data_IF_538323333380
#
_entry.id   IF_538323333380
#
_cell.length_a   1.000
_cell.length_b   1.000
_cell.length_c   1.000
_cell.angle_alpha   90.00
_cell.angle_beta   90.00
_cell.angle_gamma   90.00
#
_symmetry.space_group_name_H-M   'P 1'
#
loop_
_entity.id
_entity.type
_entity.pdbx_description
1 polymer ?
#
# COMPACT_ATOMS: atom_id res chain seq x y z
N UNK A 1 -5.72 -13.04 -6.16
CA UNK A 1 -6.92 -12.82 -5.54
C UNK A 1 -7.40 -12.05 -6.47
N UNK A 2 -9.14 -12.51 -6.14
CA UNK A 2 -10.49 -11.22 -7.08
C UNK A 2 -9.40 -9.96 -6.02
N UNK A 3 -10.06 -9.23 -7.45
CA UNK A 3 -9.02 -7.27 -6.77
C UNK A 3 -10.39 -7.19 -6.20
N UNK A 4 -9.78 -6.68 -4.66
CA UNK A 4 -10.69 -5.96 -3.99
C UNK A 4 -11.59 -5.24 -4.15
N UNK A 5 -12.63 -5.27 -3.46
CA UNK A 5 -13.76 -4.01 -4.45
C UNK A 5 -13.23 -2.35 -4.44
N UNK A 6 -13.51 -1.61 -4.85
CA UNK A 6 -12.65 -0.23 -4.46
C UNK A 6 -14.04 0.43 -4.13
N UNK A 7 -13.33 1.03 -3.36
CA UNK A 7 -14.24 1.53 -2.32
C UNK A 7 -13.95 3.33 -2.52
N UNK A 8 -13.26 3.81 -3.23
CA UNK A 8 -13.04 5.57 -3.19
C UNK A 8 -12.44 5.29 -4.55
N UNK A 9 -12.52 6.36 -5.38
CA UNK A 9 -11.72 6.69 -6.80
C UNK A 9 -11.65 8.01 -6.70
N UNK A 10 -10.18 8.70 -6.81
CA UNK A 10 -9.43 10.05 -7.28
C UNK A 10 -8.92 9.91 -8.17
N UNK A 11 -9.91 10.84 -9.84
CA UNK A 11 -9.18 10.51 -11.07
C UNK A 11 -8.83 11.69 -10.89
N UNK A 12 -7.03 11.91 -10.94
CA UNK A 12 -6.26 13.20 -11.50
C UNK A 12 -5.88 13.27 -12.74
N UNK A 13 -5.14 14.39 -13.50
CA UNK A 13 -4.99 15.00 -14.47
C UNK A 13 -3.50 13.77 -15.34
N UNK A 14 -2.81 13.32 -14.48
CA UNK A 14 -2.04 12.65 -14.25
C UNK A 14 -1.58 11.17 -13.85
N UNK A 15 -2.36 11.00 -12.79
CA UNK A 15 -2.32 9.58 -12.09
C UNK A 15 -3.72 9.36 -11.57
N UNK A 16 -4.25 8.03 -10.97
CA UNK A 16 -5.56 7.99 -10.57
C UNK A 16 -4.60 7.20 -9.23
N UNK A 17 -5.99 7.35 -8.06
CA UNK A 17 -5.63 7.06 -6.90
C UNK A 17 -7.01 5.95 -6.68
N UNK A 18 -7.07 5.03 -6.02
CA UNK A 18 -7.83 4.01 -6.02
C UNK A 18 -7.95 3.22 -4.38
N UNK A 19 -8.52 3.57 -3.59
CA UNK A 19 -8.82 3.09 -2.55
C UNK A 19 -9.44 1.37 -2.80
N UNK A 20 -9.14 0.57 -2.02
CA UNK A 20 -9.49 -0.69 -2.06
C UNK A 20 -9.97 -1.20 -0.09
N UNK A 21 -10.32 -2.05 0.48
CA UNK A 21 -9.95 -2.45 1.56
C UNK A 21 -9.11 -2.50 2.54
N UNK A 22 -8.19 -3.47 1.35
CA UNK A 22 -6.80 -3.66 1.98
C UNK A 22 -5.76 -3.23 1.19
N UNK A 23 -5.57 -2.73 0.64
CA UNK A 23 -5.01 -1.60 -0.43
C UNK A 23 -5.26 0.00 -0.61
N UNK A 24 -4.60 0.91 -0.94
CA UNK A 24 -4.43 1.78 -1.84
C UNK A 24 -2.88 1.81 -2.63
N UNK A 25 -3.82 2.11 -4.12
CA UNK A 25 -3.57 1.60 -5.04
C UNK A 25 -3.20 3.15 -6.10
N UNK A 26 -1.88 3.64 -6.35
CA UNK A 26 -2.00 4.91 -7.23
C UNK A 26 -1.41 4.61 -8.69
N UNK A 27 -1.98 4.85 -9.73
CA UNK A 27 -1.50 4.43 -10.93
C UNK A 27 -1.38 5.67 -11.64
N UNK A 28 -0.30 5.71 -12.58
CA UNK A 28 0.06 6.47 -13.78
C UNK A 28 -1.04 6.65 -14.51
N UNK A 29 -1.41 7.48 -15.35
CA UNK A 29 -1.79 7.40 -17.07
C UNK A 29 -1.26 7.20 -17.75
N UNK A 30 -1.63 6.34 -18.85
CA UNK A 30 -0.90 6.07 -20.15
C UNK A 30 -0.24 7.71 -20.35
N UNK A 31 1.60 7.87 -21.09
CA UNK A 31 1.95 8.62 -21.75
C UNK A 31 2.17 9.54 -20.80
N UNK A 32 2.01 9.80 -19.43
CA UNK A 32 2.31 10.55 -18.39
C UNK A 32 3.97 10.35 -18.00
N UNK A 33 4.38 8.87 -18.05
CA UNK A 33 6.14 8.44 -17.84
C UNK A 33 6.87 9.76 -18.93
N UNK A 34 6.67 9.20 -20.29
CA UNK A 34 6.85 9.70 -21.31
C UNK A 34 7.02 11.60 -21.36
N UNK A 35 5.98 11.81 -20.89
CA UNK A 35 5.80 13.80 -20.63
C UNK A 35 6.75 13.90 -19.61
N UNK A 36 6.69 13.42 -18.61
CA UNK A 36 7.73 13.80 -17.22
C UNK A 36 9.28 13.51 -18.08
N UNK A 37 9.44 12.28 -18.28
CA UNK A 37 10.72 12.03 -18.83
C UNK A 37 11.55 12.96 -20.01
N UNK A 38 10.31 13.30 -20.89
CA UNK A 38 10.47 14.62 -21.93
C UNK A 38 11.30 15.94 -21.24
N UNK A 39 9.97 16.76 -19.75
CA UNK A 39 10.48 17.67 -19.36
C UNK A 39 11.53 17.84 -18.27
N UNK A 40 11.72 16.33 -18.12
CA UNK A 40 13.03 16.87 -17.22
C UNK A 40 14.27 16.38 -17.89
N UNK A 41 14.27 15.82 -19.12
CA UNK A 41 15.06 16.02 -20.10
C UNK A 41 15.42 17.49 -20.46
N UNK A 42 14.36 17.94 -20.95
CA UNK A 42 13.99 19.67 -21.58
C UNK A 42 14.92 20.51 -20.98
N UNK A 43 14.62 20.19 -19.12
CA UNK A 43 14.90 21.13 -18.66
C UNK A 43 15.78 20.67 -16.51
N UNK A 44 16.73 20.03 -16.98
CA UNK A 44 18.14 20.21 -16.02
C UNK A 44 17.18 20.43 -14.64
N UNK A 45 17.11 21.27 -13.95
CA UNK A 45 16.81 22.19 -12.79
C UNK A 45 15.33 21.71 -12.50
N UNK A 46 14.38 21.21 -13.47
CA UNK A 46 13.10 20.37 -12.89
C UNK A 46 13.33 18.87 -12.78
N UNK A 47 14.61 18.34 -12.67
CA UNK A 47 14.50 16.88 -12.01
C UNK A 47 14.43 16.95 -10.65
N UNK A 48 15.02 17.89 -9.85
CA UNK A 48 15.00 18.03 -8.20
C UNK A 48 13.40 18.06 -8.35
N UNK A 49 12.87 19.04 -8.51
CA UNK A 49 11.22 19.68 -8.57
C UNK A 49 10.27 18.43 -8.92
N UNK A 50 10.76 17.94 -10.07
CA UNK A 50 9.31 16.73 -10.60
C UNK A 50 10.65 15.16 -9.92
N UNK A 51 11.54 15.30 -9.79
CA UNK A 51 12.11 14.36 -8.89
C UNK A 51 11.40 13.94 -7.87
N UNK A 52 10.79 15.11 -6.94
CA UNK A 52 9.92 14.41 -5.75
C UNK A 52 8.67 14.39 -6.54
N UNK A 53 8.29 14.32 -7.51
CA UNK A 53 6.66 14.21 -7.90
C UNK A 53 6.97 12.18 -8.48
N UNK A 54 8.36 12.42 -8.93
CA UNK A 54 8.90 10.76 -9.59
C UNK A 54 8.93 9.69 -8.54
N UNK A 55 9.13 9.97 -7.35
CA UNK A 55 9.93 9.18 -6.41
C UNK A 55 8.79 8.97 -5.43
N UNK A 56 7.27 9.48 -5.78
CA UNK A 56 6.05 9.48 -4.96
C UNK A 56 4.53 9.04 -5.75
N UNK A 57 4.91 9.15 -7.09
CA UNK A 57 3.97 8.53 -8.27
C UNK A 57 4.46 7.56 -9.35
N UNK A 58 5.03 6.78 -8.68
CA UNK A 58 5.64 5.01 -9.22
C UNK A 58 4.30 4.54 -9.38
N UNK A 59 3.21 3.96 -10.25
CA UNK A 59 2.65 3.13 -9.37
C UNK A 59 2.92 2.38 -8.57
N UNK A 60 2.10 2.27 -7.53
CA UNK A 60 2.44 1.86 -6.10
C UNK A 60 1.33 1.16 -5.75
N UNK A 61 1.38 -0.16 -5.32
CA UNK A 61 0.16 -0.83 -4.37
C UNK A 61 1.00 -0.63 -3.08
N UNK A 62 -0.07 0.11 -1.62
CA UNK A 62 0.44 -0.12 -0.70
C UNK A 62 -0.85 -0.98 0.00
N UNK A 63 -0.32 -2.15 0.85
CA UNK A 63 -1.27 -2.37 1.85
C UNK A 63 -1.31 -1.70 3.02
N UNK A 64 -2.49 -1.65 3.39
CA UNK A 64 -3.42 -0.78 4.17
C UNK A 64 -2.32 -0.87 5.75
N UNK A 65 -1.86 -2.39 5.50
CA UNK A 65 -1.37 -2.77 7.28
C UNK A 65 0.18 -2.57 7.79
N UNK A 66 0.58 -1.74 6.12
CA UNK A 66 1.84 -1.53 5.92
C UNK A 66 1.92 0.12 6.37
N UNK A 67 0.99 0.86 6.26
CA UNK A 67 0.52 1.73 6.97
C UNK A 67 1.33 2.10 8.40
N UNK A 68 1.78 3.08 8.65
CA UNK A 68 2.20 3.46 10.11
C UNK A 68 1.07 4.61 10.03
N UNK A 69 0.99 5.67 9.29
CA UNK A 69 0.74 6.71 9.77
C UNK A 69 -0.07 7.81 8.33
N UNK A 70 -0.91 8.38 8.53
CA UNK A 70 -1.38 9.32 7.12
C UNK A 70 -1.55 10.46 8.19
N UNK A 71 -1.38 11.40 7.20
CA UNK A 71 -1.48 13.59 7.63
C UNK A 71 -1.79 13.61 5.83
N UNK A 72 -3.07 14.99 6.28
CA UNK A 72 -2.92 15.36 5.20
C UNK A 72 -2.77 17.27 5.92
N UNK A 73 -1.74 17.67 4.69
CA UNK A 73 -1.86 19.10 4.92
C UNK A 73 -3.12 20.30 4.73
N UNK A 74 -2.97 21.36 5.22
CA UNK A 74 -3.93 22.60 4.43
C UNK A 74 -3.91 23.13 3.10
N UNK A 75 -2.14 22.51 2.10
CA UNK A 75 -2.32 22.59 1.11
C UNK A 75 -2.95 21.39 0.07
N UNK A 76 -3.43 20.66 0.86
CA UNK A 76 -3.86 19.25 0.15
C UNK A 76 -2.92 18.19 -0.50
N UNK A 77 -1.94 18.45 -0.02
CA UNK A 77 -0.24 17.53 0.32
C UNK A 77 -0.84 16.37 1.06
N UNK A 78 -1.14 15.24 0.60
CA UNK A 78 -1.49 14.09 1.61
C UNK A 78 -0.13 13.08 1.53
N UNK A 79 0.35 12.84 3.13
CA UNK A 79 1.63 12.09 3.14
C UNK A 79 1.61 11.12 4.21
N UNK A 80 1.98 9.59 3.77
CA UNK A 80 1.81 8.52 3.92
C UNK A 80 3.03 7.87 4.73
N UNK A 81 3.35 7.71 5.76
CA UNK A 81 4.67 6.78 6.56
C UNK A 81 4.65 5.61 6.42
N UNK A 82 5.41 4.94 5.65
CA UNK A 82 5.78 3.51 5.27
C UNK A 82 6.72 2.75 6.46
N UNK A 83 7.07 2.29 7.40
CA UNK A 83 8.63 2.22 7.64
C UNK A 83 9.65 1.40 7.58
N UNK A 84 8.87 0.50 6.13
CA UNK A 84 10.02 -0.03 5.50
C UNK A 84 10.13 0.81 3.98
N UNK A 85 9.56 1.29 3.92
CA UNK A 85 10.04 2.18 2.43
C UNK A 85 9.85 3.91 2.55
N UNK A 86 10.09 4.09 1.39
CA UNK A 86 9.81 6.01 1.19
C UNK A 86 8.68 6.24 1.70
N UNK A 87 8.64 7.44 2.69
CA UNK A 87 6.99 8.33 2.29
C UNK A 87 6.55 7.97 1.51
N UNK A 88 5.41 8.61 1.17
CA UNK A 88 4.45 8.63 -0.21
C UNK A 88 3.55 9.83 -0.17
N UNK A 89 4.08 11.08 -0.68
CA UNK A 89 3.42 12.40 -1.01
C UNK A 89 2.39 12.04 -1.83
N UNK A 90 1.14 12.14 -1.58
CA UNK A 90 0.35 12.50 -3.02
C UNK A 90 0.03 14.00 -3.06
N UNK A 91 -0.13 14.60 -4.05
CA UNK A 91 -0.75 16.01 -4.31
C UNK A 91 -2.75 16.06 -4.42
N UNK A 92 -2.92 16.35 -4.03
CA UNK A 92 -4.90 16.25 -3.65
C UNK A 92 -5.16 17.57 -3.61
N UNK A 93 -6.40 17.93 -3.80
CA UNK A 93 -7.37 19.01 -3.58
C UNK A 93 -7.42 19.15 -1.62
N UNK A 94 -7.66 20.12 -0.93
CA UNK A 94 -7.77 19.79 0.88
C UNK A 94 -8.78 19.02 1.03
N UNK A 95 -10.32 19.32 0.25
CA UNK A 95 -11.53 18.36 0.39
C UNK A 95 -10.87 16.92 0.05
N UNK A 96 -10.36 16.71 -0.70
CA UNK A 96 -10.15 15.27 -1.43
C UNK A 96 -9.00 14.07 -0.14
N UNK A 97 -7.87 15.32 0.38
CA UNK A 97 -6.47 14.63 0.80
C UNK A 97 -7.59 14.51 2.52
N UNK A 98 -9.04 15.20 2.70
CA UNK A 98 -9.16 14.75 4.08
C UNK A 98 -10.18 14.19 4.22
N UNK A 99 -10.69 13.61 2.99
CA UNK A 99 -11.74 12.43 2.52
C UNK A 99 -10.93 10.86 2.54
N UNK A 100 -9.96 11.08 1.85
CA UNK A 100 -9.11 9.98 2.07
C UNK A 100 -8.52 9.67 3.60
N UNK A 101 -8.08 10.83 4.27
CA UNK A 101 -7.55 10.55 5.70
C UNK A 101 -7.90 9.67 6.25
N UNK A 102 -9.68 10.50 6.04
CA UNK A 102 -10.67 10.01 7.02
C UNK A 102 -10.84 8.38 6.62
N UNK A 103 -10.69 7.94 5.86
CA UNK A 103 -11.17 6.37 5.46
C UNK A 103 -10.01 5.56 5.37
N UNK A 104 -8.71 6.54 5.09
CA UNK A 104 -7.48 5.28 5.80
C UNK A 104 -7.65 5.26 7.01
N UNK A 105 -7.63 6.22 8.02
CA UNK A 105 -7.45 6.21 9.38
C UNK A 105 -8.57 5.16 9.96
N UNK A 106 -9.63 5.23 9.18
CA UNK A 106 -10.68 4.00 9.86
C UNK A 106 -10.28 2.51 9.31
N UNK A 107 -9.89 2.11 8.13
CA UNK A 107 -9.61 1.20 7.50
C UNK A 107 -8.45 0.40 8.08
N UNK A 108 -7.02 1.37 8.16
CA UNK A 108 -5.74 0.97 8.38
C UNK A 108 -5.84 -0.16 10.08
N UNK A 109 -6.71 0.26 10.66
CA UNK A 109 -6.44 -0.46 11.96
C UNK A 109 -7.78 -1.76 11.90
N UNK A 110 -8.60 -1.68 10.95
CA UNK A 110 -8.98 -2.75 10.57
C UNK A 110 -8.54 -4.15 9.97
N UNK A 111 -7.35 -3.57 9.19
CA UNK A 111 -6.71 -4.75 8.45
C UNK A 111 -5.37 -4.49 8.80
N UNK A 112 -4.77 -4.03 9.72
CA UNK A 112 -3.90 -4.57 11.23
C UNK A 112 -4.10 -5.70 12.03
N UNK A 113 -5.55 -5.72 12.13
CA UNK A 113 -6.36 -6.57 13.19
C UNK A 113 -6.23 -7.78 11.97
N UNK A 114 -7.02 -8.11 11.11
CA UNK A 114 -7.29 -8.17 10.33
C UNK A 114 -5.48 -9.68 9.79
N UNK A 115 -5.23 -8.74 9.59
CA UNK A 115 -3.74 -9.45 9.58
C UNK A 115 -2.57 -9.96 10.72
N UNK A 116 -3.25 -9.60 11.63
CA UNK A 116 -2.75 -10.21 13.06
C UNK A 116 -3.07 -11.54 13.47
N UNK A 117 -4.56 -11.49 12.93
CA UNK A 117 -5.27 -12.81 13.17
C UNK A 117 -4.87 -13.91 11.87
N UNK A 118 -4.78 -13.60 10.70
CA UNK A 118 -3.90 -13.93 9.56
C UNK A 118 -2.77 -14.98 10.27
N UNK A 119 -2.12 -14.47 10.68
CA UNK A 119 -0.64 -14.49 11.08
C UNK A 119 -0.88 -15.63 12.23
N UNK A 120 -1.50 -15.65 13.36
CA UNK A 120 -1.98 -16.13 14.27
C UNK A 120 -2.46 -17.65 13.91
N UNK A 121 -3.52 -17.26 12.93
CA UNK A 121 -3.91 -19.14 12.25
C UNK A 121 -2.92 -19.37 11.04
N UNK A 122 -2.27 -19.14 10.90
CA UNK A 122 -0.88 -19.54 9.98
C UNK A 122 0.13 -20.32 10.81
N UNK A 123 0.64 -19.51 11.88
CA UNK A 123 1.23 -20.09 12.99
C UNK A 123 0.90 -21.03 13.74
N UNK A 124 -0.87 -21.40 14.30
CA UNK A 124 -2.00 -22.48 14.39
C UNK A 124 -1.80 -23.46 13.45
N UNK A 125 -1.91 -23.15 12.07
CA UNK A 125 -2.10 -24.50 11.25
C UNK A 125 -0.74 -25.13 11.02
N UNK A 126 0.47 -24.23 10.62
CA UNK A 126 2.00 -24.41 10.85
C UNK A 126 2.37 -25.85 11.95
N UNK A 127 2.04 -25.59 13.33
CA UNK A 127 1.89 -26.34 14.63
C UNK A 127 1.58 -27.43 14.49
N UNK A 128 0.57 -27.45 13.99
CA UNK A 128 -0.74 -28.83 13.66
C UNK A 128 0.04 -29.28 12.70
N UNK A 129 0.57 -28.99 11.49
CA UNK A 129 1.17 -30.12 10.78
C UNK A 129 2.36 -31.19 11.19
N UNK A 130 3.48 -29.63 11.56
CA UNK A 130 4.50 -30.07 12.29
C UNK A 130 4.02 -30.99 13.63
N UNK A 131 2.74 -30.88 14.37
CA UNK A 131 2.79 -32.30 15.20
C UNK A 131 2.19 -33.44 14.88
N UNK A 132 1.62 -33.14 14.12
CA UNK A 132 0.99 -34.61 12.74
C UNK A 132 1.50 -35.06 12.49
N UNK A 133 3.03 -34.13 11.61
CA UNK A 133 4.27 -35.17 11.21
C UNK A 133 5.48 -35.84 12.10
N UNK A 134 4.99 -35.39 13.55
CA UNK A 134 6.15 -35.80 14.30
C UNK A 134 5.22 -36.96 15.04
N UNK A 135 3.97 -36.85 14.92
CA UNK A 135 3.21 -37.92 15.35
C UNK A 135 3.59 -39.31 14.90
N UNK A 136 3.49 -38.99 13.70
CA UNK A 136 3.38 -39.96 12.04
C UNK A 136 4.69 -40.61 12.22
N UNK A 137 5.78 -39.85 12.43
CA UNK A 137 7.50 -40.58 12.48
C UNK A 137 7.64 -41.36 13.80
N UNK A 138 6.84 -40.74 14.84
CA UNK A 138 7.12 -41.91 15.88
C UNK A 138 6.31 -43.02 15.88
N UNK A 139 4.86 -43.05 15.26
CA UNK A 139 4.21 -44.24 14.92
C UNK A 139 4.88 -45.44 13.71
N UNK A 140 5.83 -44.62 12.82
CA UNK A 140 6.57 -45.60 11.95
C UNK A 140 8.16 -46.07 12.65
N UNK A 141 8.60 -45.39 13.40
CA UNK A 141 9.80 -45.73 14.48
C UNK A 141 10.00 -46.69 15.67
N UNK A 142 8.12 -47.08 16.05
CA UNK A 142 8.26 -48.15 17.30
C UNK A 142 8.64 -49.83 16.22
N UNK A 143 9.58 -49.93 17.27
CA UNK A 143 10.11 -51.89 16.68
C UNK A 143 8.56 -52.39 17.44
N UNK A 144 8.28 -53.60 16.69
CA UNK A 144 7.31 -54.38 17.34
C UNK A 144 7.53 -55.24 18.66
#
# INVERSE_FOLDING_TARGET
>A
MPDSPIIMTLDKPHFQVKLHHDRLQVDLKEGVRAELEKLAEARPILRDSLGWIFQTIIPLDVKLWEIEKVQADSTGKMSIKIPHRRDLHIPLEPAESRQLTEKLEQLIPLEKEREFQRQKSYEAAMKQREASEAEALRLTRRPA
#
